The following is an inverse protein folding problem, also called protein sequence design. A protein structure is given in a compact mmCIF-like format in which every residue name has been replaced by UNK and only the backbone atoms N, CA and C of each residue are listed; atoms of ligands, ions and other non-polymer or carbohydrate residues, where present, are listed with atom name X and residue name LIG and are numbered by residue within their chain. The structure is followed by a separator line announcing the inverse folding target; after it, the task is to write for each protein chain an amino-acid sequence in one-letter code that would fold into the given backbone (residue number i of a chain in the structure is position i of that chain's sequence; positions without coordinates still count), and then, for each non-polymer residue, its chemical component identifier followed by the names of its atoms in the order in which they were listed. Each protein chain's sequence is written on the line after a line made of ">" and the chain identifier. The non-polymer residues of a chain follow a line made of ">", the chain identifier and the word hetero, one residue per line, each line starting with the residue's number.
data_IF_836185318654
#
_entry.id   IF_836185318654
#
_cell.length_a   1.000
_cell.length_b   1.000
_cell.length_c   1.000
_cell.angle_alpha   90.00
_cell.angle_beta   90.00
_cell.angle_gamma   90.00
#
_symmetry.space_group_name_H-M   'P 1'
#
loop_
_entity.id
_entity.type
_entity.pdbx_description
1 polymer ?
#
# COMPACT_ATOMS: atom_id res chain seq x y z
N UNK A 1 -17.16 4.83 -26.02
CA UNK A 1 -15.70 4.60 -25.83
C UNK A 1 -15.52 3.75 -24.66
N UNK A 2 -15.31 2.62 -25.21
CA UNK A 2 -15.01 1.45 -24.26
C UNK A 2 -13.96 1.22 -23.56
N UNK A 3 -14.00 1.42 -22.29
CA UNK A 3 -12.83 1.59 -21.21
C UNK A 3 -12.00 -0.22 -21.57
N UNK A 4 -10.88 0.31 -21.63
CA UNK A 4 -10.03 -1.16 -22.26
C UNK A 4 -9.65 -1.37 -20.69
N UNK A 5 -10.63 -2.89 -20.43
CA UNK A 5 -9.91 -3.29 -19.47
C UNK A 5 -7.66 -3.04 -19.53
N UNK A 6 -7.41 -2.69 -18.63
CA UNK A 6 -5.76 -2.68 -18.15
C UNK A 6 -5.34 -3.84 -17.74
N UNK A 7 -5.39 -5.40 -18.27
CA UNK A 7 -4.93 -6.23 -17.93
C UNK A 7 -3.83 -6.12 -17.36
N UNK A 8 -3.91 -6.77 -16.05
CA UNK A 8 -2.61 -6.88 -14.83
C UNK A 8 -1.19 -7.19 -15.53
N UNK A 9 -0.35 -6.02 -15.66
CA UNK A 9 1.42 -6.48 -16.15
C UNK A 9 1.83 -7.74 -15.10
N UNK A 10 1.18 -7.80 -13.78
CA UNK A 10 1.97 -8.72 -12.92
C UNK A 10 1.21 -10.02 -12.03
N UNK A 11 1.31 -11.11 -11.91
CA UNK A 11 0.55 -11.74 -10.50
C UNK A 11 1.08 -11.36 -9.16
N UNK A 12 -0.23 -11.82 -8.64
CA UNK A 12 -0.03 -11.31 -7.10
C UNK A 12 -0.10 -12.07 -6.31
N UNK A 13 0.41 -12.24 -5.05
CA UNK A 13 0.68 -12.93 -3.99
C UNK A 13 -0.01 -12.58 -2.64
N UNK A 14 -1.19 -13.51 -2.41
CA UNK A 14 -1.88 -13.09 -1.33
C UNK A 14 -1.16 -13.11 0.18
N UNK A 15 -1.10 -12.54 1.35
CA UNK A 15 -0.76 -12.76 2.37
C UNK A 15 -1.08 -14.37 2.89
N UNK A 16 -0.59 -15.24 3.56
CA UNK A 16 -1.14 -16.09 3.81
C UNK A 16 -1.25 -15.73 5.50
N UNK A 17 -2.82 -16.29 6.00
CA UNK A 17 -2.89 -16.10 7.90
C UNK A 17 -1.69 -16.50 8.35
N UNK A 18 -0.84 -17.87 7.93
CA UNK A 18 0.31 -18.46 8.90
C UNK A 18 1.30 -17.54 9.01
N UNK A 19 1.17 -16.92 8.78
CA UNK A 19 2.80 -16.04 8.36
C UNK A 19 2.83 -15.05 9.10
N UNK A 20 4.00 -14.33 9.38
CA UNK A 20 4.03 -13.12 10.02
C UNK A 20 3.35 -12.15 8.99
N UNK A 21 2.20 -11.27 10.34
CA UNK A 21 1.69 -10.17 9.16
C UNK A 21 2.59 -8.85 8.86
N UNK A 22 2.78 -8.61 7.37
CA UNK A 22 3.79 -7.34 7.17
C UNK A 22 3.29 -5.96 7.49
N UNK A 23 3.67 -5.02 8.43
CA UNK A 23 3.54 -4.21 9.00
C UNK A 23 3.79 -2.68 8.53
N UNK A 24 3.64 -1.79 8.46
CA UNK A 24 3.81 -0.72 7.96
C UNK A 24 4.42 0.36 9.23
N UNK A 25 5.08 1.03 9.30
CA UNK A 25 5.51 2.67 9.97
C UNK A 25 5.44 3.67 8.84
N UNK A 26 5.18 4.87 9.69
CA UNK A 26 4.95 5.83 8.86
C UNK A 26 4.37 5.78 7.08
N UNK A 27 3.28 5.27 6.72
CA UNK A 27 2.91 5.86 5.49
C UNK A 27 2.88 7.52 5.43
N UNK A 28 3.67 7.75 4.59
CA UNK A 28 4.10 9.29 4.74
C UNK A 28 3.40 10.04 3.11
N UNK A 29 3.22 11.46 2.90
CA UNK A 29 3.21 12.00 1.62
C UNK A 29 5.25 11.94 0.72
N UNK A 30 5.35 11.79 0.02
CA UNK A 30 6.88 11.88 -0.50
C UNK A 30 6.97 13.68 -1.20
N UNK A 31 5.67 14.70 -1.22
CA UNK A 31 6.22 15.71 -1.49
C UNK A 31 6.42 16.64 -0.68
N UNK A 32 5.41 16.36 0.44
CA UNK A 32 4.87 17.30 1.81
C UNK A 32 6.07 16.01 2.93
N UNK A 33 6.68 15.44 3.01
CA UNK A 33 6.79 14.39 3.96
C UNK A 33 5.81 14.41 5.51
N UNK A 34 4.75 14.88 4.83
CA UNK A 34 3.63 15.02 5.64
C UNK A 34 2.94 13.46 5.89
N UNK A 35 3.21 12.78 7.34
CA UNK A 35 2.67 11.82 8.29
C UNK A 35 0.99 11.20 7.40
N UNK A 36 0.86 10.74 6.88
CA UNK A 36 -0.57 10.25 6.39
C UNK A 36 -1.35 9.33 7.44
N UNK A 37 -0.70 8.17 7.56
CA UNK A 37 -0.67 7.12 8.33
C UNK A 37 0.32 6.73 9.24
N UNK A 38 0.04 6.04 10.78
CA UNK A 38 0.81 5.61 11.85
C UNK A 38 1.13 4.39 11.80
N UNK A 39 0.26 3.38 11.11
CA UNK A 39 0.53 2.02 10.80
C UNK A 39 -0.37 1.35 10.37
N UNK A 40 -0.19 0.25 8.86
CA UNK A 40 -0.80 -0.54 8.42
C UNK A 40 -0.78 -1.81 8.44
N UNK A 41 -1.53 -2.30 7.47
CA UNK A 41 -1.13 -4.05 7.13
C UNK A 41 -0.54 -4.03 5.77
N UNK A 42 0.62 -5.07 5.55
CA UNK A 42 0.48 -5.52 4.14
C UNK A 42 -0.61 -6.58 3.71
N UNK A 43 -1.47 -6.44 2.33
CA UNK A 43 -2.88 -7.49 2.53
C UNK A 43 -2.29 -8.54 1.22
N UNK A 44 -1.74 -7.62 0.10
CA UNK A 44 -1.03 -8.39 -1.05
C UNK A 44 -0.45 -7.69 -1.52
N UNK A 45 0.98 -8.59 -2.05
CA UNK A 45 2.00 -7.75 -3.04
C UNK A 45 2.01 -8.63 -4.68
N UNK A 46 2.71 -7.53 -5.59
CA UNK A 46 2.86 -8.30 -6.65
C UNK A 46 4.52 -7.25 -7.16
N UNK A 47 5.17 -7.92 -7.80
CA UNK A 47 6.31 -7.27 -8.69
C UNK A 47 6.07 -5.77 -9.10
N UNK A 48 4.97 -5.23 -9.11
CA UNK A 48 4.39 -3.78 -9.62
C UNK A 48 4.50 -2.85 -8.72
N UNK A 49 3.72 -3.34 -7.31
CA UNK A 49 2.53 -2.81 -6.54
C UNK A 49 2.21 -3.87 -5.04
N UNK A 50 1.66 -3.02 -4.15
CA UNK A 50 1.63 -3.78 -3.21
C UNK A 50 -0.26 -3.23 -2.48
N UNK A 51 -0.78 -4.02 -1.50
CA UNK A 51 -1.95 -3.59 -1.11
C UNK A 51 -1.84 -3.52 0.43
N UNK A 52 -2.14 -2.09 1.14
CA UNK A 52 -2.25 -2.03 1.84
C UNK A 52 -3.53 -1.53 3.00
N UNK A 53 -3.73 -2.18 4.30
CA UNK A 53 -4.75 -2.29 4.77
C UNK A 53 -4.88 -0.83 6.06
N UNK A 54 -5.15 0.17 6.34
CA UNK A 54 -5.13 0.70 7.19
C UNK A 54 -6.93 1.18 8.14
N UNK A 55 -7.00 0.93 9.32
CA UNK A 55 -7.89 1.25 10.01
C UNK A 55 -8.03 2.88 10.31
N UNK A 56 -9.42 3.33 10.37
CA UNK A 56 -9.80 4.54 10.12
C UNK A 56 -8.44 5.11 11.28
N UNK A 57 -8.24 4.86 12.78
CA UNK A 57 -7.84 5.65 13.46
C UNK A 57 -6.02 5.61 13.59
N UNK A 58 -5.66 5.01 12.54
CA UNK A 58 -4.13 4.90 12.02
C UNK A 58 -3.90 6.25 10.86
N UNK A 59 -5.32 6.89 10.21
CA UNK A 59 -4.74 8.00 9.78
C UNK A 59 -4.31 8.90 10.55
N UNK A 60 -3.62 9.97 9.99
CA UNK A 60 -3.30 11.45 11.33
C UNK A 60 -4.32 12.17 10.91
N UNK A 61 -4.50 13.23 9.98
CA UNK A 61 -5.58 14.00 9.97
C UNK A 61 -6.59 13.78 10.28
N UNK A 62 -7.56 14.25 10.98
CA UNK A 62 -8.91 14.09 10.96
C UNK A 62 -9.62 13.83 9.69
N UNK A 63 -9.54 14.78 8.91
CA UNK A 63 -10.14 14.64 7.58
C UNK A 63 -10.29 13.26 6.84
N UNK A 64 -8.93 12.71 6.80
CA UNK A 64 -9.01 11.68 6.21
C UNK A 64 -9.88 10.34 7.36
N UNK A 65 -9.58 10.69 8.82
CA UNK A 65 -10.40 9.41 9.55
C UNK A 65 -12.08 9.86 10.04
N UNK A 66 -12.59 11.04 9.22
CA UNK A 66 -13.76 11.47 9.33
C UNK A 66 -14.47 10.78 7.89
N UNK A 67 -14.09 10.51 6.59
CA UNK A 67 -14.66 10.70 5.65
C UNK A 67 -14.42 9.59 5.10
N UNK A 68 -16.04 9.14 4.72
CA UNK A 68 -16.39 7.66 3.91
C UNK A 68 -15.21 7.66 2.78
N UNK A 69 -14.50 8.53 2.21
CA UNK A 69 -13.51 7.94 1.18
C UNK A 69 -12.54 8.98 1.39
N UNK A 70 -11.40 8.54 1.14
CA UNK A 70 -9.51 9.04 0.69
C UNK A 70 -9.21 9.58 0.02
N UNK A 71 -10.19 9.23 -1.42
CA UNK A 71 -9.47 9.64 -2.97
C UNK A 71 -8.65 10.65 -3.01
N UNK A 72 -8.67 11.57 -2.09
CA UNK A 72 -7.47 12.83 -2.07
C UNK A 72 -5.93 12.14 -2.19
N UNK A 73 -6.07 10.85 -1.69
CA UNK A 73 -4.75 9.98 -2.02
C UNK A 73 -4.60 9.31 -3.09
N UNK A 74 -5.48 9.59 -4.39
CA UNK A 74 -5.33 9.39 -5.35
C UNK A 74 -4.72 9.62 -6.56
N UNK A 75 -3.12 9.00 -6.71
CA UNK A 75 -2.19 10.08 -7.52
C UNK A 75 -1.05 10.61 -6.75
N UNK A 76 -1.25 10.33 -5.50
CA UNK A 76 -0.46 11.12 -4.48
C UNK A 76 1.15 10.54 -4.44
N UNK A 77 2.30 11.22 -4.70
CA UNK A 77 3.68 10.53 -4.36
C UNK A 77 3.68 10.16 -2.57
N UNK A 78 4.04 8.51 -2.47
CA UNK A 78 3.83 8.34 -1.19
C UNK A 78 5.56 7.37 -0.82
N UNK A 79 5.72 7.50 0.49
CA UNK A 79 6.78 6.19 0.93
C UNK A 79 5.76 5.89 2.44
N UNK A 80 7.03 5.06 2.32
CA UNK A 80 6.33 3.92 3.80
C UNK A 80 7.62 2.76 4.06
N UNK A 81 7.73 2.27 5.30
CA UNK A 81 8.86 1.61 6.12
C UNK A 81 7.72 0.24 6.07
N UNK A 82 8.09 -0.75 6.01
CA UNK A 82 8.01 -2.35 5.70
C UNK A 82 8.79 -2.34 7.13
N UNK A 83 8.08 -2.63 8.31
CA UNK A 83 8.98 -2.82 9.63
C UNK A 83 9.52 -3.95 9.77
N UNK A 84 9.27 -5.39 9.14
CA UNK A 84 9.79 -6.66 9.50
C UNK A 84 10.79 -6.81 8.50
N UNK A 85 11.19 -5.58 7.64
CA UNK A 85 12.55 -5.67 6.69
C UNK A 85 13.42 -4.52 7.10
N UNK A 86 12.67 -3.65 7.68
CA UNK A 86 13.60 -2.49 7.43
C UNK A 86 13.76 -1.69 6.29
N UNK A 87 12.84 -1.98 5.57
CA UNK A 87 12.58 -2.01 3.99
C UNK A 87 12.32 -0.60 3.47
N UNK A 88 12.32 0.49 3.87
CA UNK A 88 11.72 2.11 2.76
C UNK A 88 11.30 1.74 1.35
N UNK A 89 10.19 1.94 1.26
CA UNK A 89 9.37 1.81 -0.35
C UNK A 89 8.56 2.99 -0.77
N UNK A 90 9.22 3.78 -1.69
CA UNK A 90 8.47 4.42 -2.30
C UNK A 90 7.21 4.29 -3.61
N UNK A 91 6.00 5.12 -4.39
CA UNK A 91 5.26 4.43 -4.85
C UNK A 91 4.21 5.43 -5.11
N UNK A 92 3.37 5.56 -5.84
CA UNK A 92 2.13 5.99 -5.94
C UNK A 92 1.02 5.20 -5.79
N UNK A 93 0.11 6.29 -5.19
CA UNK A 93 -1.20 5.75 -4.49
C UNK A 93 -2.13 5.57 -6.00
N UNK A 94 -2.56 4.26 -6.79
CA UNK A 94 -3.26 3.88 -7.81
C UNK A 94 -4.69 4.00 -7.84
N UNK A 95 -5.33 3.12 -5.94
CA UNK A 95 -6.72 3.35 -5.94
C UNK A 95 -6.56 3.19 -4.27
N UNK A 96 -8.07 3.72 -3.83
CA UNK A 96 -8.79 3.73 -2.73
C UNK A 96 -9.85 2.61 -2.35
N UNK A 97 -10.04 2.02 -1.58
CA UNK A 97 -11.41 1.33 -1.63
C UNK A 97 -11.42 1.24 -0.15
N UNK A 98 -12.61 1.95 0.68
CA UNK A 98 -13.66 2.05 1.31
C UNK A 98 -14.25 0.81 1.56
N UNK A 99 -13.75 -0.23 3.15
CA UNK A 99 -14.29 -1.36 3.18
C UNK A 99 -15.23 -1.49 4.20
N UNK A 100 -15.63 -0.40 5.30
CA UNK A 100 -17.00 -0.19 6.03
C UNK A 100 -15.94 -0.07 7.46
N UNK A 101 -16.08 -1.03 8.21
CA UNK A 101 -15.33 -0.75 10.06
C UNK A 101 -14.36 -1.26 9.75
N UNK A 102 -13.38 -2.02 8.81
CA UNK A 102 -12.57 -2.14 8.96
C UNK A 102 -11.54 -1.04 8.03
N UNK A 103 -11.97 0.22 7.62
CA UNK A 103 -11.34 0.73 7.32
C UNK A 103 -11.25 0.90 5.94
N UNK A 104 -9.78 1.11 5.24
CA UNK A 104 -9.72 0.95 3.61
C UNK A 104 -8.52 0.72 3.78
N UNK A 105 -8.88 0.12 1.70
CA UNK A 105 -7.59 -0.41 1.41
C UNK A 105 -6.87 0.26 0.18
N UNK A 106 -5.69 0.50 0.49
CA UNK A 106 -5.44 1.46 -0.26
C UNK A 106 -4.32 1.11 -0.98
N UNK A 107 -4.00 0.97 -2.81
CA UNK A 107 -3.18 -0.11 -3.52
C UNK A 107 -2.39 1.55 -4.15
N UNK A 108 -0.42 1.08 -3.65
CA UNK A 108 0.38 1.49 -4.10
C UNK A 108 0.96 1.06 -5.47
N UNK A 109 1.43 1.55 -6.32
CA UNK A 109 2.17 1.14 -7.65
C UNK A 109 3.00 1.45 -7.55
N UNK A 110 4.34 0.56 -7.21
CA UNK A 110 6.22 1.25 -6.76
C UNK A 110 6.48 2.31 -7.85
N UNK A 111 7.49 2.94 -7.21
CA UNK A 111 8.25 4.12 -8.00
C UNK A 111 9.02 3.43 -8.87
N UNK A 112 9.55 4.06 -10.41
CA UNK A 112 10.69 3.18 -11.23
C UNK A 112 12.04 2.84 -10.53
N UNK A 113 12.19 3.81 -9.63
CA UNK A 113 13.20 4.68 -9.03
C UNK A 113 13.59 3.43 -7.66
N UNK A 114 12.68 2.68 -7.64
CA UNK A 114 12.88 1.49 -6.30
C UNK A 114 13.57 0.78 -7.20
N UNK A 115 14.55 0.04 -6.09
CA UNK A 115 15.69 -0.92 -6.64
C UNK A 115 14.84 -2.59 -6.96
N UNK A 116 15.16 -2.89 -8.02
CA UNK A 116 14.81 -4.18 -8.69
C UNK A 116 15.20 -5.25 -7.87
N UNK A 117 15.70 -5.56 -6.48
CA UNK A 117 16.21 -6.50 -6.14
C UNK A 117 15.23 -6.68 -4.38
N UNK A 118 14.39 -5.56 -4.30
CA UNK A 118 13.79 -6.07 -3.12
C UNK A 118 12.33 -5.78 -3.29
N UNK A 119 11.49 -5.81 -4.47
CA UNK A 119 10.73 -6.42 -5.18
C UNK A 119 11.01 -7.85 -5.28
N UNK A 120 11.91 -8.59 -5.63
CA UNK A 120 12.28 -10.04 -5.86
C UNK A 120 11.73 -10.57 -4.17
N UNK A 121 12.39 -9.98 -3.00
CA UNK A 121 12.76 -10.34 -1.73
C UNK A 121 11.31 -10.09 -1.08
N UNK A 122 10.45 -9.16 -1.61
CA UNK A 122 9.23 -9.04 -0.83
C UNK A 122 8.06 -9.96 -1.78
N UNK A 123 7.98 -11.11 -3.18
CA UNK A 123 7.57 -11.33 -3.67
C UNK A 123 7.85 -13.02 -3.14
N UNK A 124 9.50 -13.45 -2.44
CA UNK A 124 9.87 -14.39 -1.86
C UNK A 124 9.47 -14.66 -0.48
N UNK A 125 9.18 -13.67 0.32
CA UNK A 125 8.44 -13.57 1.68
C UNK A 125 7.20 -13.66 1.65
N UNK A 126 6.42 -13.62 0.13
CA UNK A 126 4.90 -13.83 -0.12
C UNK A 126 4.73 -15.12 -0.58
N UNK A 127 3.76 -15.92 0.42
CA UNK A 127 3.35 -17.44 -0.33
C UNK A 127 3.16 -17.46 -1.28
N UNK A 128 3.95 -18.64 -2.01
CA UNK A 128 3.10 -18.84 -3.27
C UNK A 128 1.46 -19.21 -3.34
N UNK A 129 0.76 -18.63 -3.28
CA UNK A 129 -1.16 -19.15 -3.38
C UNK A 129 -0.88 -20.21 -4.25
#
# INVERSE_FOLDING_TARGET
>A
MSAQRKYRAAPRKSMNKDLAQLTLDNFSSADSLQKLAKYGKIVEASASGILLHFKRDDFVSKELRSNLSIDQLIGKNVFFNIHEMDLEISGQVARVKFIGKEGYLVAVDYSTDSPEYWRECLMDLLPTG
#
